data_IF_586810912420
#
_entry.id   IF_586810912420
#
_cell.length_a   1.000
_cell.length_b   1.000
_cell.length_c   1.000
_cell.angle_alpha   90.00
_cell.angle_beta   90.00
_cell.angle_gamma   90.00
#
_symmetry.space_group_name_H-M   'P 1'
#
loop_
_entity.id
_entity.type
_entity.pdbx_description
1 polymer ?
#
# COMPACT_ATOMS: atom_id res chain seq x y z
N UNK A 1 21.40 44.37 -67.68
CA UNK A 1 22.21 43.83 -66.16
C UNK A 1 21.27 43.72 -65.43
N UNK A 2 21.65 42.29 -65.27
CA UNK A 2 19.93 41.26 -64.73
C UNK A 2 21.07 40.93 -63.35
N UNK A 3 20.22 41.38 -61.97
CA UNK A 3 20.87 40.84 -60.63
C UNK A 3 19.92 39.64 -60.28
N UNK A 4 20.04 38.20 -60.06
CA UNK A 4 19.66 36.77 -59.73
C UNK A 4 19.74 37.12 -58.33
N UNK A 5 18.87 37.49 -57.91
CA UNK A 5 18.50 37.14 -56.08
C UNK A 5 18.30 35.67 -55.71
N UNK A 6 19.68 35.34 -55.11
CA UNK A 6 19.74 33.76 -54.44
C UNK A 6 18.88 33.68 -53.09
N UNK A 7 17.97 32.85 -52.94
CA UNK A 7 16.97 32.97 -51.75
C UNK A 7 17.91 31.59 -51.43
N UNK A 8 18.62 31.68 -49.95
CA UNK A 8 18.79 30.89 -49.62
C UNK A 8 18.20 30.17 -48.27
N UNK A 9 17.31 28.59 -48.45
CA UNK A 9 16.37 28.13 -47.77
C UNK A 9 17.44 27.53 -46.41
N UNK A 10 16.58 28.33 -45.36
CA UNK A 10 17.53 27.29 -44.51
C UNK A 10 16.44 25.97 -43.92
N UNK A 11 17.03 25.10 -43.91
CA UNK A 11 16.15 23.90 -43.50
C UNK A 11 16.58 23.79 -41.87
N UNK A 12 15.75 24.09 -41.09
CA UNK A 12 16.19 24.10 -39.86
C UNK A 12 15.55 22.20 -39.37
N UNK A 13 16.72 21.40 -38.89
CA UNK A 13 16.36 20.03 -38.86
C UNK A 13 15.77 20.25 -37.71
N UNK A 14 15.02 19.87 -37.32
CA UNK A 14 14.03 19.39 -35.41
C UNK A 14 14.56 18.21 -35.11
N UNK A 15 15.73 18.00 -34.41
CA UNK A 15 15.97 16.65 -33.70
C UNK A 15 15.31 16.54 -32.70
N UNK A 16 14.05 15.66 -32.62
CA UNK A 16 12.67 14.90 -31.81
C UNK A 16 13.74 14.11 -31.14
N UNK A 17 14.41 14.56 -29.98
CA UNK A 17 15.12 13.59 -28.52
C UNK A 17 13.98 12.44 -28.56
N UNK A 18 13.38 11.57 -28.74
CA UNK A 18 12.49 10.40 -27.79
C UNK A 18 13.20 10.14 -27.08
N UNK A 19 12.35 10.88 -25.74
CA UNK A 19 12.90 10.43 -24.20
C UNK A 19 12.01 9.03 -24.02
N UNK A 20 12.63 7.76 -24.22
CA UNK A 20 12.52 6.44 -23.97
C UNK A 20 12.18 6.50 -22.57
N UNK A 21 10.77 6.47 -21.88
CA UNK A 21 10.79 6.35 -20.42
C UNK A 21 11.23 4.33 -20.44
N UNK A 22 12.38 4.56 -19.62
CA UNK A 22 12.65 3.19 -19.03
C UNK A 22 11.43 2.48 -18.77
N UNK A 23 11.70 1.11 -19.01
CA UNK A 23 9.99 0.32 -17.82
C UNK A 23 10.20 0.35 -17.01
N UNK A 24 9.37 0.41 -15.62
CA UNK A 24 9.72 0.15 -14.44
C UNK A 24 10.24 -1.10 -14.49
N UNK A 25 10.98 -2.02 -13.24
CA UNK A 25 11.51 -3.00 -13.37
C UNK A 25 11.05 -4.33 -12.61
N UNK A 26 10.64 -5.68 -13.08
CA UNK A 26 10.00 -6.14 -12.12
C UNK A 26 10.56 -6.87 -10.76
N UNK A 27 9.74 -6.37 -9.39
CA UNK A 27 10.15 -6.70 -7.81
C UNK A 27 9.47 -8.01 -7.72
N UNK A 28 10.29 -8.46 -6.95
CA UNK A 28 9.86 -9.37 -6.30
C UNK A 28 10.01 -9.61 -4.70
N UNK A 29 9.54 -9.43 -3.76
CA UNK A 29 9.57 -9.20 -2.16
C UNK A 29 9.22 -10.68 -1.36
N UNK A 30 10.05 -10.66 -0.42
CA UNK A 30 9.63 -11.27 0.71
C UNK A 30 9.28 -10.86 2.08
N UNK A 31 8.04 -11.08 2.98
CA UNK A 31 7.99 -10.71 4.14
C UNK A 31 9.74 -10.39 5.20
N UNK A 32 10.12 -11.54 4.69
CA UNK A 32 11.79 -11.78 5.44
C UNK A 32 12.66 -10.98 4.71
N UNK A 33 12.98 -10.36 3.73
CA UNK A 33 13.63 -9.73 3.34
C UNK A 33 14.35 -8.43 3.94
N UNK A 34 15.64 -8.66 4.17
CA UNK A 34 16.21 -7.84 4.90
C UNK A 34 16.43 -6.61 4.60
N UNK A 35 16.27 -5.90 3.38
CA UNK A 35 16.18 -4.78 2.45
C UNK A 35 14.94 -4.02 2.81
N UNK A 36 13.97 -4.66 3.02
CA UNK A 36 12.99 -4.25 3.39
C UNK A 36 12.55 -2.87 4.38
N UNK A 37 12.60 -1.96 3.66
CA UNK A 37 12.13 -0.66 5.18
C UNK A 37 11.03 -0.57 5.77
N UNK A 38 10.63 -1.14 6.73
CA UNK A 38 9.97 -1.09 7.94
C UNK A 38 9.68 0.46 8.55
N UNK A 39 8.71 0.64 8.38
CA UNK A 39 7.94 2.16 8.99
C UNK A 39 7.12 1.95 10.35
N UNK A 40 6.89 2.82 11.36
CA UNK A 40 6.01 2.57 12.24
C UNK A 40 4.52 2.69 11.70
N UNK A 41 3.26 1.87 12.15
CA UNK A 41 2.01 2.54 12.13
C UNK A 41 1.26 3.76 12.84
N UNK A 42 0.68 3.99 12.04
CA UNK A 42 0.09 5.30 13.05
C UNK A 42 -0.02 5.27 14.56
N UNK A 43 -0.04 6.18 15.47
CA UNK A 43 0.19 6.64 17.08
C UNK A 43 -0.91 5.79 17.42
N UNK A 44 -1.97 5.89 17.18
CA UNK A 44 -3.33 5.26 17.78
C UNK A 44 -3.12 3.78 17.50
N UNK A 45 -2.48 3.01 16.90
CA UNK A 45 -2.04 1.66 16.75
C UNK A 45 -0.93 1.40 17.84
N UNK A 46 -1.15 0.35 18.60
CA UNK A 46 0.03 0.17 19.81
C UNK A 46 1.15 -0.42 19.11
N UNK A 47 2.71 0.01 19.95
CA UNK A 47 3.53 0.10 19.39
C UNK A 47 4.17 -1.63 19.35
N UNK A 48 4.67 -1.75 17.81
CA UNK A 48 4.63 -3.22 17.61
C UNK A 48 3.83 -3.46 15.95
N UNK A 49 3.15 -2.51 15.53
CA UNK A 49 2.78 -2.57 14.20
C UNK A 49 3.81 -1.67 13.18
N UNK A 50 3.92 -2.25 12.26
CA UNK A 50 5.38 -2.17 11.51
C UNK A 50 4.69 -2.07 9.85
N UNK A 51 4.78 -1.28 8.93
CA UNK A 51 4.19 -1.25 7.78
C UNK A 51 5.72 -0.99 6.84
N UNK A 52 5.57 -1.66 5.60
CA UNK A 52 6.97 -1.62 4.65
C UNK A 52 6.03 -1.49 3.12
N UNK A 53 6.60 -0.17 2.61
CA UNK A 53 6.32 -0.31 0.93
C UNK A 53 6.55 -0.67 0.25
N UNK A 54 6.06 -1.56 -0.69
CA UNK A 54 6.83 -2.77 -1.66
C UNK A 54 6.72 -1.72 -2.83
N UNK A 55 5.44 -0.68 -3.17
CA UNK A 55 5.80 -0.41 -4.83
C UNK A 55 4.36 0.43 -4.42
N UNK A 56 5.20 1.72 -4.99
CA UNK A 56 3.79 2.90 -5.27
C UNK A 56 3.99 3.98 -4.34
N UNK A 57 3.41 5.23 -4.50
CA UNK A 57 3.62 6.03 -2.99
C UNK A 57 2.74 6.20 -2.34
N UNK A 58 3.26 5.98 -0.59
CA UNK A 58 1.62 5.87 0.20
C UNK A 58 0.24 7.00 -0.21
N UNK A 59 0.71 8.47 -0.61
CA UNK A 59 0.24 9.60 -0.70
C UNK A 59 -0.73 9.07 -1.90
N UNK A 60 -0.55 8.63 -3.15
CA UNK A 60 -1.01 8.22 -4.22
C UNK A 60 -1.96 6.55 -4.03
N UNK A 61 -3.06 6.26 -5.33
CA UNK A 61 -3.55 5.81 -5.70
C UNK A 61 -2.55 4.28 -6.17
N UNK A 62 -3.16 3.09 -5.84
CA UNK A 62 -2.49 1.99 -6.27
C UNK A 62 -1.53 1.51 -5.62
N UNK A 63 -1.21 1.68 -4.12
CA UNK A 63 0.04 1.07 -3.58
C UNK A 63 0.16 -0.36 -2.57
N UNK A 64 1.06 -1.04 -3.05
CA UNK A 64 1.47 -2.20 -2.28
C UNK A 64 2.14 -1.80 -0.70
N UNK A 65 1.37 -2.78 0.02
CA UNK A 65 2.87 -3.01 0.82
C UNK A 65 2.76 -4.08 2.13
N UNK A 66 3.11 -4.62 2.62
CA UNK A 66 3.50 -5.61 3.73
C UNK A 66 3.07 -4.92 5.52
N UNK A 67 2.07 -4.97 6.11
CA UNK A 67 1.65 -4.41 7.39
C UNK A 67 2.00 -5.90 8.08
N UNK A 68 2.84 -5.82 9.32
CA UNK A 68 2.91 -6.79 10.28
C UNK A 68 2.68 -5.88 11.44
N UNK A 69 2.33 -7.08 12.32
CA UNK A 69 2.20 -7.52 13.17
C UNK A 69 2.51 -8.32 14.73
N UNK A 70 3.14 -8.42 15.64
CA UNK A 70 3.60 -9.58 16.57
C UNK A 70 2.51 -10.80 16.79
N UNK A 71 2.29 -11.50 17.31
CA UNK A 71 1.73 -12.47 18.30
C UNK A 71 0.81 -11.68 19.16
N UNK A 72 -0.08 -11.82 19.76
CA UNK A 72 -0.84 -11.74 20.30
C UNK A 72 -1.20 -10.18 20.64
N UNK A 73 -1.29 -9.30 19.13
CA UNK A 73 -1.56 -8.18 19.59
C UNK A 73 -3.23 -7.60 18.80
N UNK A 74 -3.77 -7.19 19.21
CA UNK A 74 -4.88 -5.86 18.94
C UNK A 74 -4.80 -4.94 18.43
N UNK A 75 -5.48 -4.79 16.65
CA UNK A 75 -5.20 -3.47 16.27
C UNK A 75 -6.93 -3.18 16.17
N UNK A 76 -6.67 -1.79 16.96
CA UNK A 76 -7.65 -1.57 17.35
C UNK A 76 -8.75 -0.72 16.47
N UNK A 77 -9.97 -0.58 16.85
CA UNK A 77 -11.12 -0.38 15.74
C UNK A 77 -10.93 1.10 14.34
N UNK A 78 -10.82 1.13 13.55
CA UNK A 78 -10.67 2.08 12.74
C UNK A 78 -10.93 1.74 11.14
N UNK A 79 -10.64 2.98 10.24
CA UNK A 79 -11.28 2.38 8.90
C UNK A 79 -10.53 3.56 8.08
N UNK A 80 -10.79 2.77 7.04
CA UNK A 80 -9.91 3.49 5.62
C UNK A 80 -10.65 4.52 4.80
N UNK A 81 -10.00 5.45 4.34
CA UNK A 81 -10.56 6.08 3.03
C UNK A 81 -10.26 5.65 1.64
N UNK A 82 -9.17 4.27 1.91
CA UNK A 82 -9.01 3.76 0.06
C UNK A 82 -9.77 2.45 0.91
N UNK A 83 -10.53 1.28 -0.08
CA UNK A 83 -10.73 0.06 -0.05
C UNK A 83 -9.16 -0.72 -0.12
N UNK A 84 -9.28 -1.98 1.04
CA UNK A 84 -8.08 -2.71 0.88
C UNK A 84 -8.05 -4.41 0.40
N UNK A 85 -7.06 -4.72 -0.35
CA UNK A 85 -7.52 -6.27 -1.19
C UNK A 85 -6.22 -6.87 -0.48
N UNK A 86 -6.45 -7.58 0.61
CA UNK A 86 -5.26 -7.97 1.78
C UNK A 86 -5.58 -9.53 1.50
N UNK A 87 -4.07 -10.17 1.52
CA UNK A 87 -3.85 -11.98 1.84
C UNK A 87 -2.99 -11.99 2.59
N UNK A 88 -3.62 -12.97 3.86
CA UNK A 88 -2.97 -12.93 5.04
C UNK A 88 -1.42 -14.10 4.30
N UNK A 89 -0.33 -13.67 4.87
CA UNK A 89 1.58 -14.13 4.34
C UNK A 89 1.61 -15.12 5.34
N UNK A 90 1.60 -14.31 6.50
CA UNK A 90 2.04 -15.27 8.15
C UNK A 90 0.76 -15.16 8.97
N UNK A 91 0.80 -16.07 10.08
CA UNK A 91 0.30 -16.15 11.43
C UNK A 91 -1.35 -16.16 11.31
N UNK A 92 -1.69 -16.03 12.37
CA UNK A 92 -3.43 -16.38 12.10
C UNK A 92 -4.24 -14.74 12.71
N UNK A 93 -4.85 -14.60 11.88
CA UNK A 93 -5.46 -13.22 11.95
C UNK A 93 -7.39 -13.43 12.37
N UNK A 94 -7.22 -12.91 13.12
CA UNK A 94 -9.29 -12.79 13.06
C UNK A 94 -9.51 -10.93 12.66
N UNK A 95 -10.66 -10.86 12.21
CA UNK A 95 -10.81 -9.64 11.43
C UNK A 95 -12.54 -9.46 11.65
N UNK A 96 -12.56 -8.43 12.38
CA UNK A 96 -14.27 -8.15 12.69
C UNK A 96 -14.52 -6.68 11.96
N UNK A 97 -15.39 -6.84 10.91
CA UNK A 97 -16.10 -5.39 10.16
C UNK A 97 -17.29 -5.38 10.88
N UNK A 98 -17.39 -3.61 11.24
CA UNK A 98 -18.86 -3.47 11.92
C UNK A 98 -20.23 -4.29 11.07
N UNK A 99 -20.86 -4.47 12.31
CA UNK A 99 -22.02 -5.37 11.94
C UNK A 99 -22.17 -6.71 10.89
N UNK A 100 -20.92 -7.09 10.98
CA UNK A 100 -20.27 -8.96 10.18
C UNK A 100 -19.83 -9.65 11.42
N UNK A 101 -19.94 -11.15 11.22
CA UNK A 101 -19.40 -11.60 12.05
C UNK A 101 -17.74 -11.83 12.04
N UNK A 102 -17.35 -12.19 12.34
CA UNK A 102 -15.88 -12.16 12.90
C UNK A 102 -15.34 -13.14 11.74
N UNK A 103 -14.06 -13.18 10.77
CA UNK A 103 -13.67 -13.59 9.70
C UNK A 103 -12.26 -14.27 9.93
N UNK A 104 -11.81 -15.20 10.63
CA UNK A 104 -10.51 -15.80 10.95
C UNK A 104 -9.80 -15.91 9.59
N UNK A 105 -8.31 -15.34 9.08
CA UNK A 105 -7.51 -15.61 8.24
C UNK A 105 -6.41 -16.52 8.68
N UNK A 106 -6.29 -17.59 7.60
CA UNK A 106 -4.78 -18.28 7.53
C UNK A 106 -4.01 -17.78 6.57
N UNK A 107 -2.62 -18.13 6.45
CA UNK A 107 -2.24 -17.45 5.30
C UNK A 107 -2.24 -18.31 3.59
N UNK A 108 -1.97 -17.32 3.11
CA UNK A 108 -3.27 -17.70 1.27
C UNK A 108 -4.54 -17.38 1.44
N UNK A 109 -5.21 -16.69 2.37
CA UNK A 109 -6.32 -16.40 2.39
C UNK A 109 -6.83 -15.01 2.60
N UNK A 110 -7.62 -14.71 1.32
CA UNK A 110 -8.14 -13.34 0.68
C UNK A 110 -8.84 -12.82 1.84
N UNK A 111 -8.26 -11.29 2.38
CA UNK A 111 -9.69 -10.15 3.03
C UNK A 111 -10.11 -9.35 1.61
N UNK A 112 -11.09 -8.63 1.72
CA UNK A 112 -11.56 -7.12 1.12
C UNK A 112 -12.21 -6.54 1.96
N UNK A 113 -11.60 -5.23 2.97
CA UNK A 113 -12.15 -4.16 3.17
C UNK A 113 -12.34 -2.91 2.33
N UNK A 114 -13.67 -2.95 2.63
CA UNK A 114 -14.04 -1.89 1.75
C UNK A 114 -14.43 -0.46 2.55
N UNK A 115 -13.74 0.51 1.43
CA UNK A 115 -13.29 2.07 2.07
C UNK A 115 -15.02 2.74 3.04
N UNK A 116 -14.50 3.00 4.26
CA UNK A 116 -14.96 3.86 5.19
C UNK A 116 -15.33 2.58 6.15
N UNK A 117 -15.32 1.36 6.08
CA UNK A 117 -15.53 0.03 6.71
C UNK A 117 -15.21 0.24 7.81
N UNK A 118 -15.84 0.28 9.36
CA UNK A 118 -15.00 -0.17 10.92
C UNK A 118 -14.87 -1.57 10.46
N UNK A 119 -13.24 -1.44 11.05
CA UNK A 119 -12.94 -2.90 11.44
C UNK A 119 -11.86 -2.74 13.10
N UNK A 120 -11.47 -3.47 13.25
CA UNK A 120 -10.68 -4.28 14.33
C UNK A 120 -10.16 -5.34 14.23
N UNK A 121 -9.09 -6.27 14.20
CA UNK A 121 -8.50 -7.31 14.36
C UNK A 121 -7.53 -7.89 15.36
N UNK A 122 -7.41 -8.83 15.82
CA UNK A 122 -6.95 -9.68 16.42
C UNK A 122 -5.46 -10.28 16.00
N UNK A 123 -4.70 -10.38 16.50
CA UNK A 123 -3.07 -11.32 15.76
C UNK A 123 -3.33 -12.55 16.78
N UNK A 124 -3.66 -13.67 16.68
CA UNK A 124 -3.68 -14.81 17.51
C UNK A 124 -1.86 -15.14 18.04
N UNK A 125 -1.77 -15.40 18.95
CA UNK A 125 -0.44 -15.89 19.87
C UNK A 125 0.40 -17.20 18.87
N UNK A 126 1.52 -16.52 19.30
CA UNK A 126 2.31 -17.59 18.08
C UNK A 126 3.47 -17.06 17.00
N UNK A 127 3.65 -16.94 15.96
CA UNK A 127 4.21 -16.69 14.69
C UNK A 127 3.24 -14.68 14.86
N UNK A 128 4.15 -13.77 14.06
CA UNK A 128 3.88 -13.02 13.47
C UNK A 128 2.45 -12.67 12.35
N UNK A 129 1.61 -12.18 12.63
CA UNK A 129 0.81 -11.82 11.93
C UNK A 129 1.54 -10.95 9.99
N UNK A 130 1.39 -11.19 9.25
CA UNK A 130 1.79 -10.31 7.91
C UNK A 130 0.85 -10.47 6.75
N UNK A 131 0.21 -9.35 6.89
CA UNK A 131 -0.85 -8.86 5.67
C UNK A 131 0.15 -8.44 4.23
N UNK A 132 -0.02 -8.87 3.08
CA UNK A 132 0.28 -8.31 1.48
C UNK A 132 -1.53 -7.14 1.83
N UNK A 133 -1.57 -5.36 1.54
CA UNK A 133 -2.11 -5.11 1.64
C UNK A 133 -1.92 -4.14 -0.30
N UNK A 134 -2.96 -3.92 -1.08
CA UNK A 134 -3.30 -3.87 -1.72
C UNK A 134 -4.19 -2.45 -1.66
N UNK A 135 -3.69 -1.24 -1.18
CA UNK A 135 -4.85 0.24 -1.40
C UNK A 135 -5.55 0.67 -2.53
N UNK A 136 -6.27 0.86 -3.31
CA UNK A 136 -6.90 1.73 -4.32
C UNK A 136 -6.82 3.12 -4.50
N UNK A 137 -6.74 3.75 -2.83
CA UNK A 137 -6.49 4.93 -2.62
C UNK A 137 -5.08 5.29 -2.39
N UNK A 138 -4.87 6.68 -1.30
CA UNK A 138 -3.67 6.71 -1.07
C UNK A 138 -3.90 5.88 0.90
N UNK A 139 -2.71 5.71 1.22
CA UNK A 139 -2.93 4.74 2.48
C UNK A 139 -3.34 6.14 3.93
N UNK A 140 -3.93 5.60 4.19
CA UNK A 140 -4.91 6.40 5.39
C UNK A 140 -5.08 4.99 6.66
N UNK A 141 -5.46 5.47 8.03
CA UNK A 141 -6.01 4.93 8.98
C UNK A 141 -6.29 6.11 10.00
N UNK A 142 -7.84 6.00 10.21
CA UNK A 142 -8.43 6.54 11.22
C UNK A 142 -9.17 6.02 12.28
N UNK A 143 -8.69 5.90 13.28
CA UNK A 143 -9.50 5.86 14.93
C UNK A 143 -10.66 5.49 14.58
N UNK A 144 -11.72 4.98 15.54
CA UNK A 144 -13.01 4.89 15.51
C UNK A 144 -12.59 5.67 16.94
N UNK A 145 -13.25 6.95 17.08
CA UNK A 145 -13.53 7.52 18.72
C UNK A 145 -14.41 6.74 19.31
N UNK A 146 -14.12 6.14 20.82
CA UNK A 146 -14.73 6.05 21.36
C UNK A 146 -15.79 6.64 21.91
N UNK A 147 -16.91 6.28 22.86
CA UNK A 147 -17.63 6.97 23.76
C UNK A 147 -17.01 7.96 24.31
N UNK A 148 -17.27 9.07 24.29
CA UNK A 148 -16.34 9.83 25.54
C UNK A 148 -16.79 10.03 26.61
N UNK A 149 -15.78 9.07 27.25
CA UNK A 149 -16.12 9.06 28.99
C UNK A 149 -16.29 9.90 30.09
#
# INVERSE_FOLDING_TARGET
>A
MSKFLQVISSAALFLMSSVTLAAEPALAHSFKDAQLEWGPCPDFIPKGCEIAVLHGDPAKANTDVFFKVPGNFVIPNHWHTSAERMVLVSGALQVTYEGQPAASLKPGMYAYGPAGARHEAVCAAGDPCVLFIAFEGPIDAMPVEGPEQ
#
